data_IF_848810173370
#
_entry.id   IF_848810173370
#
_cell.length_a   1.000
_cell.length_b   1.000
_cell.length_c   1.000
_cell.angle_alpha   90.00
_cell.angle_beta   90.00
_cell.angle_gamma   90.00
#
_symmetry.space_group_name_H-M   'P 1'
#
loop_
_entity.id
_entity.type
_entity.pdbx_description
1 polymer ?
#
# COMPACT_ATOMS: atom_id res chain seq x y z
N UNK A 1 12.76 9.42 26.61
CA UNK A 1 12.88 8.72 25.73
C UNK A 1 14.36 8.44 26.37
N UNK A 2 14.89 7.34 26.72
CA UNK A 2 16.25 7.21 26.84
C UNK A 2 16.98 7.45 25.79
N UNK A 3 18.50 7.12 25.65
CA UNK A 3 18.65 7.07 24.41
C UNK A 3 19.44 5.49 23.98
N UNK A 4 19.64 5.05 23.04
CA UNK A 4 19.34 3.74 22.33
C UNK A 4 21.23 3.71 22.76
N UNK A 5 21.23 2.34 23.57
CA UNK A 5 22.60 2.20 23.51
C UNK A 5 23.15 0.76 22.43
N UNK A 6 23.85 1.32 21.58
CA UNK A 6 24.53 0.41 20.78
C UNK A 6 25.27 -0.78 21.04
N UNK A 7 25.67 -1.35 22.49
CA UNK A 7 26.32 -2.11 23.14
C UNK A 7 25.44 -3.29 23.77
N UNK A 8 23.90 -3.09 23.76
CA UNK A 8 22.95 -3.74 23.88
C UNK A 8 22.83 -5.02 23.07
N UNK A 9 23.39 -6.27 23.65
CA UNK A 9 23.03 -7.50 22.83
C UNK A 9 21.68 -7.86 22.93
N UNK A 10 20.29 -7.20 23.24
CA UNK A 10 19.23 -6.95 22.79
C UNK A 10 18.27 -6.19 21.90
N UNK A 11 19.23 -5.36 21.73
CA UNK A 11 19.06 -4.57 20.30
C UNK A 11 19.61 -5.08 18.95
N UNK A 12 20.03 -6.22 18.95
CA UNK A 12 20.55 -6.90 17.67
C UNK A 12 19.38 -7.79 17.47
N UNK A 13 18.19 -7.13 17.12
CA UNK A 13 17.38 -8.10 15.98
C UNK A 13 18.27 -9.35 15.05
N UNK A 14 18.67 -10.47 15.13
CA UNK A 14 19.08 -11.36 14.87
C UNK A 14 18.79 -10.84 13.40
N UNK A 15 19.28 -10.44 12.74
CA UNK A 15 19.80 -9.83 11.20
C UNK A 15 20.02 -11.11 10.08
N UNK A 16 20.13 -12.74 10.80
CA UNK A 16 20.12 -13.99 10.64
C UNK A 16 19.09 -14.75 10.32
N UNK A 17 17.83 -13.81 11.10
CA UNK A 17 16.59 -14.78 11.34
C UNK A 17 15.81 -13.96 9.72
N UNK A 18 16.09 -13.19 9.70
CA UNK A 18 15.08 -12.08 8.49
C UNK A 18 15.90 -12.75 7.07
N UNK A 19 16.86 -13.76 6.80
CA UNK A 19 17.12 -14.21 5.86
C UNK A 19 16.40 -15.25 4.77
N UNK A 20 14.84 -15.51 5.38
CA UNK A 20 14.66 -16.61 4.47
C UNK A 20 13.42 -16.18 4.11
N UNK A 21 13.09 -16.05 2.86
CA UNK A 21 12.03 -15.77 1.67
C UNK A 21 10.76 -15.06 2.74
N UNK A 22 11.29 -13.84 2.48
CA UNK A 22 10.39 -12.58 3.56
C UNK A 22 9.61 -12.38 2.74
N UNK A 23 7.94 -11.89 2.40
CA UNK A 23 7.13 -11.30 1.68
C UNK A 23 6.56 -10.56 2.58
N UNK A 24 6.64 -9.18 1.91
CA UNK A 24 6.22 -7.67 2.60
C UNK A 24 4.95 -7.22 2.09
N UNK A 25 4.00 -6.79 3.04
CA UNK A 25 2.44 -6.39 2.49
C UNK A 25 2.32 -4.88 3.49
N UNK A 26 2.19 -4.18 2.94
CA UNK A 26 2.03 -2.85 3.55
C UNK A 26 1.30 -1.26 2.78
N UNK A 27 0.94 -0.62 3.30
CA UNK A 27 -0.63 0.23 3.17
C UNK A 27 -0.37 1.68 2.90
N UNK A 28 0.58 2.36 3.12
CA UNK A 28 0.62 3.90 2.85
C UNK A 28 1.89 4.25 2.21
N UNK A 29 2.10 4.68 1.07
CA UNK A 29 3.37 5.60 0.00
C UNK A 29 4.57 5.64 1.21
N UNK A 30 3.94 6.46 2.46
CA UNK A 30 5.26 6.88 3.18
C UNK A 30 5.70 5.64 4.21
N UNK A 31 4.87 5.30 4.48
CA UNK A 31 4.64 4.20 5.59
C UNK A 31 6.05 2.80 4.69
N UNK A 32 4.69 2.81 3.49
CA UNK A 32 5.70 1.95 2.94
C UNK A 32 7.24 1.81 2.67
N UNK A 33 7.47 3.09 2.26
CA UNK A 33 9.03 3.32 1.56
C UNK A 33 10.19 3.20 2.50
N UNK A 34 9.04 3.71 3.96
CA UNK A 34 10.28 3.45 5.15
C UNK A 34 10.49 2.11 5.33
N UNK A 35 9.15 1.16 5.38
CA UNK A 35 9.72 -0.30 5.68
C UNK A 35 10.22 -1.07 4.39
N UNK A 36 9.82 -0.42 3.21
CA UNK A 36 10.54 -1.74 1.99
C UNK A 36 11.52 -0.96 1.81
N UNK A 37 12.40 -0.43 1.24
CA UNK A 37 13.37 0.75 0.56
C UNK A 37 14.77 -0.31 1.13
N UNK A 38 14.66 -1.16 2.84
CA UNK A 38 15.98 -1.93 3.12
C UNK A 38 15.65 -3.31 2.47
N UNK A 39 14.61 -3.87 2.14
CA UNK A 39 14.14 -5.02 1.40
C UNK A 39 14.49 -4.94 0.18
N UNK A 40 14.08 -3.92 -0.46
CA UNK A 40 13.95 -3.64 -1.96
C UNK A 40 15.57 -3.33 -2.35
N UNK A 41 16.26 -3.35 -0.93
CA UNK A 41 18.16 -2.88 -1.09
C UNK A 41 18.22 -4.33 -1.28
N UNK A 42 17.99 -5.17 -0.86
CA UNK A 42 18.43 -6.46 -0.71
C UNK A 42 17.92 -7.57 -1.65
N UNK A 43 16.60 -7.32 -1.80
CA UNK A 43 16.10 -8.00 -3.75
C UNK A 43 17.13 -6.99 -4.55
N UNK A 44 17.54 -6.29 -4.91
CA UNK A 44 18.26 -5.78 -5.83
C UNK A 44 19.32 -6.33 -6.03
N UNK A 45 20.10 -7.11 -4.55
CA UNK A 45 21.55 -7.67 -4.14
C UNK A 45 20.69 -9.30 -4.40
N UNK A 46 20.18 -9.66 -4.83
CA UNK A 46 19.84 -11.11 -5.01
C UNK A 46 19.46 -12.14 -4.02
N UNK A 47 18.92 -11.26 -3.18
CA UNK A 47 17.50 -11.80 -1.90
C UNK A 47 15.83 -12.17 -2.69
N UNK A 48 15.71 -12.84 -2.16
CA UNK A 48 14.17 -13.50 -2.69
C UNK A 48 13.38 -12.86 -2.05
N UNK A 49 12.94 -11.75 -2.25
CA UNK A 49 12.42 -11.10 -1.62
C UNK A 49 10.69 -10.61 -2.05
N UNK A 50 9.45 -11.01 -1.73
CA UNK A 50 7.99 -10.19 -2.38
C UNK A 50 7.66 -9.14 -1.89
N UNK A 51 7.71 -7.72 -2.49
CA UNK A 51 7.33 -6.86 -2.18
C UNK A 51 6.29 -6.26 -2.31
N UNK A 52 4.48 -6.69 -1.54
CA UNK A 52 3.90 -6.10 -1.77
C UNK A 52 2.86 -4.41 -1.46
N UNK A 53 2.86 -3.87 -2.34
CA UNK A 53 1.82 -2.96 -2.70
C UNK A 53 0.29 -3.36 -2.40
N UNK A 54 -0.30 -2.59 -1.25
CA UNK A 54 -1.89 -2.87 -0.92
C UNK A 54 -2.44 -1.38 -0.94
N UNK A 55 -3.39 -1.33 -2.32
CA UNK A 55 -4.30 0.06 -2.17
C UNK A 55 -5.89 -0.38 -2.21
N UNK A 56 -6.23 0.76 -2.58
CA UNK A 56 -8.07 0.43 -2.81
C UNK A 56 -8.15 0.29 -3.81
N UNK A 57 -8.98 -0.52 -4.25
CA UNK A 57 -9.74 -0.95 -5.58
C UNK A 57 -10.29 0.05 -6.52
N UNK A 58 -11.29 0.96 -5.33
CA UNK A 58 -11.85 2.41 -5.89
C UNK A 58 -10.67 3.70 -6.36
N UNK A 59 -9.34 3.57 -5.54
CA UNK A 59 -8.02 4.20 -6.04
C UNK A 59 -7.61 3.41 -6.54
N UNK A 60 -7.18 2.70 -7.71
CA UNK A 60 -6.06 2.09 -7.86
C UNK A 60 -4.50 2.31 -8.39
N UNK A 61 -3.93 3.09 -7.98
CA UNK A 61 -3.27 4.17 -8.50
C UNK A 61 -2.13 3.52 -8.83
N UNK A 62 -1.20 2.21 -8.60
CA UNK A 62 0.18 1.78 -9.07
C UNK A 62 -0.93 0.23 -9.97
N UNK A 63 -2.12 -0.23 -9.73
CA UNK A 63 -2.22 -1.24 -10.50
C UNK A 63 -3.27 -0.76 -11.93
N UNK A 64 -3.74 0.40 -11.78
CA UNK A 64 -4.59 0.85 -13.21
C UNK A 64 -3.84 2.06 -13.88
N UNK A 65 -3.25 2.70 -12.37
CA UNK A 65 -2.51 3.92 -13.10
C UNK A 65 -1.04 3.95 -13.95
N UNK A 66 -1.26 4.92 -15.44
CA UNK A 66 -0.37 5.31 -16.11
C UNK A 66 1.07 5.74 -15.44
N UNK A 67 2.18 5.10 -15.85
CA UNK A 67 3.52 5.62 -15.21
C UNK A 67 3.68 6.53 -16.01
N UNK A 68 3.60 7.31 -15.86
CA UNK A 68 3.63 9.06 -16.63
C UNK A 68 4.02 10.70 -16.19
N UNK A 69 4.61 11.58 -16.49
CA UNK A 69 5.05 12.66 -15.25
C UNK A 69 3.49 13.61 -15.00
N UNK A 70 3.42 14.04 -14.52
CA UNK A 70 2.67 14.42 -14.09
C UNK A 70 2.82 15.68 -12.44
N UNK A 71 2.05 16.50 -12.73
CA UNK A 71 1.98 17.34 -11.09
C UNK A 71 2.39 16.97 -10.34
N UNK A 72 2.71 17.13 -9.39
CA UNK A 72 2.57 16.33 -7.51
C UNK A 72 1.44 17.58 -6.57
N UNK A 73 1.19 18.70 -7.40
CA UNK A 73 -0.17 19.29 -6.83
C UNK A 73 -1.74 19.35 -8.00
N UNK A 74 -2.67 19.95 -7.56
CA UNK A 74 -3.49 19.69 -8.51
C UNK A 74 -3.45 21.60 -8.73
N UNK A 75 -2.66 22.57 -8.63
CA UNK A 75 -2.53 23.85 -9.14
C UNK A 75 -1.44 23.66 -9.93
N UNK A 76 -1.18 22.93 -10.34
CA UNK A 76 0.35 22.43 -11.12
C UNK A 76 1.48 23.83 -11.08
N UNK A 77 1.78 24.15 -10.26
CA UNK A 77 3.07 24.79 -9.54
C UNK A 77 3.81 24.16 -9.00
N UNK A 78 3.92 22.66 -8.70
CA UNK A 78 5.01 21.90 -8.50
C UNK A 78 5.44 21.68 -10.23
N UNK A 79 6.85 21.07 -10.08
CA UNK A 79 8.00 20.64 -11.14
C UNK A 79 7.02 19.40 -11.50
N UNK A 80 7.13 18.50 -12.90
CA UNK A 80 6.63 17.43 -13.23
C UNK A 80 7.30 16.26 -12.68
N UNK A 81 7.01 15.29 -11.81
CA UNK A 81 7.50 14.10 -11.93
C UNK A 81 7.27 13.16 -12.36
N UNK A 82 8.00 11.77 -12.73
CA UNK A 82 7.35 10.73 -13.16
C UNK A 82 6.61 9.92 -11.77
N UNK A 83 5.48 9.18 -12.32
CA UNK A 83 4.64 8.75 -11.44
C UNK A 83 3.14 7.92 -11.92
N UNK A 84 3.03 6.74 -11.16
CA UNK A 84 1.80 6.21 -11.61
C UNK A 84 0.82 7.17 -11.52
N UNK A 85 -0.06 7.83 -12.26
CA UNK A 85 -1.63 8.63 -12.07
C UNK A 85 -2.54 7.86 -12.60
N UNK A 86 -3.73 7.82 -11.89
CA UNK A 86 -4.86 7.95 -12.73
C UNK A 86 -5.32 9.29 -13.07
N UNK A 87 -4.43 10.12 -13.78
CA UNK A 87 -4.80 11.68 -14.04
C UNK A 87 -4.88 12.69 -13.39
N UNK A 88 -4.55 13.79 -13.82
CA UNK A 88 -3.89 14.71 -13.09
C UNK A 88 -5.65 15.50 -12.34
N UNK A 89 -6.59 15.16 -13.13
CA UNK A 89 -8.11 15.70 -12.87
C UNK A 89 -8.53 14.53 -12.41
N UNK A 90 -8.16 13.70 -12.17
CA UNK A 90 -8.60 12.58 -11.19
C UNK A 90 -9.66 12.79 -10.03
N UNK A 91 -10.06 12.32 -9.44
CA UNK A 91 -10.78 12.53 -8.24
C UNK A 91 -11.12 11.54 -7.64
N UNK A 92 -10.54 10.79 -6.10
CA UNK A 92 -10.82 9.57 -5.59
C UNK A 92 -12.33 9.27 -4.69
N UNK A 93 -12.75 7.97 -4.98
CA UNK A 93 -13.83 8.16 -4.48
C UNK A 93 -13.86 8.00 -2.85
N UNK A 94 -15.04 8.27 -2.62
CA UNK A 94 -15.05 9.07 -0.69
C UNK A 94 -15.16 7.94 0.24
N UNK A 95 -13.86 7.05 -0.04
CA UNK A 95 -13.89 5.53 0.89
C UNK A 95 -13.47 5.30 2.18
N UNK A 96 -13.16 4.66 2.96
CA UNK A 96 -12.62 5.09 4.57
C UNK A 96 -11.07 4.71 4.44
N UNK A 97 -9.97 5.55 3.82
CA UNK A 97 -8.79 4.75 3.56
C UNK A 97 -8.31 6.08 3.30
N UNK A 98 -8.18 7.06 4.06
CA UNK A 98 -8.26 8.76 3.53
C UNK A 98 -6.90 8.75 2.84
N UNK A 99 -5.85 8.22 3.75
CA UNK A 99 -4.59 8.01 3.59
C UNK A 99 -3.93 7.23 2.40
N UNK A 100 -5.30 6.53 1.84
CA UNK A 100 -4.96 6.40 0.24
C UNK A 100 -5.54 6.50 -0.67
N UNK A 101 -6.21 7.60 -0.45
CA UNK A 101 -6.69 8.48 -1.66
C UNK A 101 -6.13 9.46 -2.94
N UNK A 102 -5.60 8.99 -3.33
CA UNK A 102 -4.79 9.77 -4.06
C UNK A 102 -4.39 9.57 -5.22
N UNK A 103 -4.70 10.34 -6.78
CA UNK A 103 -4.39 10.44 -7.72
C UNK A 103 -2.79 9.84 -8.24
N UNK A 104 -1.60 10.16 -7.61
CA UNK A 104 -0.13 10.12 -8.27
C UNK A 104 0.15 9.27 -7.11
N UNK A 105 1.53 8.38 -7.57
CA UNK A 105 2.14 8.08 -6.32
C UNK A 105 3.44 8.35 -6.37
N UNK A 106 4.34 8.41 -5.31
CA UNK A 106 6.02 8.95 -5.24
C UNK A 106 6.42 8.39 -6.34
N UNK A 107 7.53 9.24 -6.71
CA UNK A 107 8.90 8.24 -7.63
C UNK A 107 9.01 7.44 -7.43
N UNK A 108 10.05 7.09 -6.26
CA UNK A 108 10.48 6.02 -6.01
C UNK A 108 9.49 5.17 -6.18
N UNK A 109 8.57 4.79 -5.69
CA UNK A 109 7.70 3.55 -5.12
C UNK A 109 7.13 3.28 -7.22
N UNK A 110 6.70 4.73 -7.27
CA UNK A 110 6.39 4.54 -8.91
C UNK A 110 7.87 3.54 -9.86
N UNK A 111 9.09 4.01 -9.42
CA UNK A 111 9.84 3.37 -10.30
C UNK A 111 10.15 2.01 -10.42
N UNK A 112 9.81 1.57 -8.71
CA UNK A 112 9.90 0.48 -8.37
C UNK A 112 9.20 -0.72 -8.66
N UNK A 113 8.17 -0.28 -8.84
CA UNK A 113 6.92 -0.80 -9.48
C UNK A 113 6.87 -1.08 -11.05
N UNK A 114 7.49 0.31 -11.86
CA UNK A 114 7.75 0.18 -13.42
C UNK A 114 8.93 -0.82 -13.70
N UNK A 115 9.90 -1.35 -12.59
CA UNK A 115 11.68 -2.52 -13.07
C UNK A 115 10.61 -3.17 -12.03
N UNK A 116 9.14 -4.08 -11.78
CA UNK A 116 8.77 -5.31 -11.49
C UNK A 116 9.33 -5.53 -9.59
N UNK A 117 9.99 -4.47 -8.90
CA UNK A 117 10.91 -5.07 -7.72
C UNK A 117 9.88 -4.86 -6.83
N UNK A 118 8.36 -4.62 -6.98
CA UNK A 118 7.21 -3.97 -6.43
C UNK A 118 5.72 -4.34 -7.11
N UNK A 119 5.59 -5.70 -6.09
CA UNK A 119 3.99 -6.01 -6.65
C UNK A 119 2.97 -5.18 -6.01
N UNK A 120 1.68 -4.76 -6.98
CA UNK A 120 0.90 -3.80 -6.50
C UNK A 120 -0.43 -4.68 -6.78
N UNK A 121 -1.46 -4.58 -5.32
CA UNK A 121 -2.71 -4.98 -5.38
C UNK A 121 -3.45 -4.38 -4.99
N UNK A 122 -4.61 -4.12 -5.68
CA UNK A 122 -6.26 -3.11 -4.84
C UNK A 122 -6.88 -4.53 -4.34
N UNK A 123 -7.06 -3.92 -3.59
CA UNK A 123 -8.48 -4.76 -2.53
C UNK A 123 -10.32 -3.71 -2.51
N UNK A 124 -10.91 -4.50 -2.63
CA UNK A 124 -12.08 -3.88 -2.23
C UNK A 124 -12.72 -3.96 -0.75
N UNK A 125 -12.91 -2.51 -0.21
CA UNK A 125 -13.04 -1.76 1.12
C UNK A 125 -14.05 -3.49 2.21
N UNK A 126 -14.66 -3.62 1.47
CA UNK A 126 -15.73 -4.56 2.23
C UNK A 126 -14.56 -5.87 2.74
N UNK A 127 -13.75 -6.43 1.85
CA UNK A 127 -13.26 -7.48 2.33
C UNK A 127 -11.84 -7.14 3.31
N UNK A 128 -11.17 -5.63 3.13
CA UNK A 128 -10.60 -5.20 4.02
C UNK A 128 -11.07 -5.08 5.43
N UNK A 129 -12.16 -4.71 5.61
CA UNK A 129 -12.78 -4.20 6.82
C UNK A 129 -13.26 -5.31 7.62
N UNK A 130 -13.41 -6.85 6.85
CA UNK A 130 -13.35 -8.23 7.35
C UNK A 130 -12.21 -8.81 7.76
N UNK A 131 -10.91 -8.01 6.91
CA UNK A 131 -9.91 -8.43 7.66
C UNK A 131 -9.33 -7.80 8.76
N UNK A 132 -10.43 -6.81 8.86
CA UNK A 132 -9.55 -6.19 10.09
C UNK A 132 -10.36 -6.31 11.33
N UNK A 133 -11.53 -6.47 11.34
CA UNK A 133 -12.04 -7.89 12.27
C UNK A 133 -11.76 -8.71 12.69
N UNK A 134 -11.25 -9.09 12.05
CA UNK A 134 -10.43 -10.87 11.71
C UNK A 134 -9.52 -10.21 12.70
N UNK A 135 -8.20 -9.19 12.42
CA UNK A 135 -7.33 -9.23 12.95
C UNK A 135 -7.56 -8.37 14.57
N UNK A 136 -8.37 -7.38 14.64
CA UNK A 136 -8.54 -6.82 16.02
C UNK A 136 -9.53 -8.33 17.42
N UNK A 137 -9.67 -8.92 16.32
CA UNK A 137 -10.31 -9.96 17.35
C UNK A 137 -9.45 -10.99 17.93
N UNK A 138 -8.29 -11.16 16.91
CA UNK A 138 -7.28 -11.87 17.36
C UNK A 138 -6.10 -11.31 17.98
N UNK A 139 -5.57 -10.31 17.83
CA UNK A 139 -4.45 -9.38 18.07
C UNK A 139 -4.82 -8.13 19.28
N UNK A 140 -6.16 -7.91 19.54
CA UNK A 140 -6.81 -6.72 20.00
C UNK A 140 -6.68 -5.89 19.97
N UNK A 141 -6.04 -5.26 18.43
CA UNK A 141 -5.68 -3.97 17.94
C UNK A 141 -6.78 -3.64 16.72
N UNK A 142 -7.42 -2.46 16.98
CA UNK A 142 -8.44 -2.17 16.04
C UNK A 142 -7.39 -1.32 14.95
N UNK A 143 -6.79 -1.97 13.80
CA UNK A 143 -6.28 -1.29 13.20
C UNK A 143 -7.18 0.03 12.20
N UNK A 144 -5.99 0.91 11.88
CA UNK A 144 -6.86 2.01 10.82
C UNK A 144 -7.14 1.65 9.56
N UNK A 145 -7.96 1.99 8.99
CA UNK A 145 -8.39 1.56 7.17
C UNK A 145 -7.12 1.30 6.71
N UNK A 146 -6.61 2.61 6.59
CA UNK A 146 -4.90 2.38 5.32
C UNK A 146 -3.89 0.85 6.12
N UNK A 147 -4.14 0.83 7.48
CA UNK A 147 -3.14 -0.41 7.95
C UNK A 147 -3.99 -1.70 7.54
N UNK A 148 -5.39 -1.47 7.63
CA UNK A 148 -6.01 -2.72 6.81
C UNK A 148 -5.93 -3.20 5.85
N UNK A 149 -5.45 -2.72 4.61
CA UNK A 149 -5.21 -3.10 3.27
C UNK A 149 -3.77 -3.65 3.77
N UNK A 150 -3.24 -3.55 4.39
CA UNK A 150 -1.37 -4.21 4.43
C UNK A 150 -2.11 -5.78 5.49
N UNK A 151 -2.81 -5.24 6.42
CA UNK A 151 -3.27 -6.45 6.96
C UNK A 151 -3.74 -8.23 5.98
N UNK A 152 -4.92 -7.41 5.34
CA UNK A 152 -5.95 -7.52 4.04
C UNK A 152 -4.73 -8.91 3.07
N UNK A 153 -4.00 -8.06 2.82
CA UNK A 153 -2.63 -8.59 1.71
C UNK A 153 -1.62 -9.59 2.51
N UNK A 154 -1.52 -9.36 3.68
CA UNK A 154 -0.28 -9.90 4.41
C UNK A 154 -1.62 -11.72 4.93
N UNK A 155 -2.83 -11.46 5.13
CA UNK A 155 -3.82 -13.05 5.12
C UNK A 155 -3.76 -13.63 4.06
N UNK A 156 -3.97 -13.01 2.44
CA UNK A 156 -4.07 -13.45 0.98
C UNK A 156 -2.76 -14.09 1.08
N UNK A 157 -1.70 -13.64 1.39
CA UNK A 157 -0.26 -14.51 1.48
C UNK A 157 -0.16 -15.56 2.18
N UNK A 158 -0.45 -15.42 3.38
CA UNK A 158 -0.25 -16.57 4.56
C UNK A 158 -1.52 -17.60 4.22
N UNK A 159 -2.59 -17.43 3.45
CA UNK A 159 -3.58 -18.23 2.88
C UNK A 159 -3.09 -19.12 1.34
N UNK A 160 -2.12 -18.03 1.05
CA UNK A 160 -1.65 -18.56 -0.54
C UNK A 160 -0.67 -19.84 0.31
N UNK A 161 0.32 -19.22 1.11
CA UNK A 161 1.25 -20.36 1.88
C UNK A 161 1.01 -21.46 2.32
N UNK A 162 0.00 -21.44 3.18
CA UNK A 162 -0.88 -22.07 3.33
C UNK A 162 -1.58 -23.34 2.89
N UNK A 163 -1.98 -23.20 1.71
CA UNK A 163 -2.59 -23.70 0.55
C UNK A 163 -1.74 -24.75 -0.18
N UNK A 164 -0.28 -23.94 -0.14
CA UNK A 164 0.68 -24.33 -1.07
C UNK A 164 1.34 -25.80 -0.09
N UNK A 165 1.53 -25.66 1.06
CA UNK A 165 2.14 -25.94 2.31
C UNK A 165 3.72 -25.73 2.27
N UNK A 166 3.84 -24.13 2.20
CA UNK A 166 5.01 -23.52 2.36
C UNK A 166 5.07 -22.84 3.58
N UNK A 167 6.04 -22.71 4.08
CA UNK A 167 6.43 -21.63 5.50
C UNK A 167 6.97 -20.29 5.06
N UNK A 168 6.23 -19.40 5.09
CA UNK A 168 6.47 -18.02 4.57
C UNK A 168 6.45 -16.74 5.82
N UNK A 169 7.88 -15.81 5.93
CA UNK A 169 7.85 -15.09 6.50
C UNK A 169 6.98 -13.94 6.63
N UNK A 170 6.10 -13.26 6.90
CA UNK A 170 5.22 -11.66 6.34
C UNK A 170 5.72 -11.23 7.19
N UNK A 171 5.99 -9.27 6.74
CA UNK A 171 6.30 -8.51 6.78
C UNK A 171 5.02 -7.71 6.98
N UNK A 172 4.45 -6.91 7.92
CA UNK A 172 3.00 -5.93 7.19
C UNK A 172 3.70 -4.62 7.93
N UNK A 173 3.52 -3.25 7.01
CA UNK A 173 3.19 -2.16 8.37
C UNK A 173 1.81 -1.82 8.53
N UNK A 174 1.61 -2.46 10.35
CA UNK A 174 1.00 -1.47 10.98
C UNK A 174 1.06 -0.09 11.73
N UNK A 175 1.16 1.35 10.49
CA UNK A 175 0.46 2.23 10.69
C UNK A 175 -0.15 3.15 11.43
N UNK A 176 -1.03 2.67 11.45
CA UNK A 176 -2.38 3.53 12.52
C UNK A 176 -3.24 2.62 12.94
N UNK A 177 -3.62 2.84 14.11
CA UNK A 177 -4.87 2.49 14.61
C UNK A 177 -6.41 3.17 14.55
N UNK A 178 -7.32 2.49 14.33
CA UNK A 178 -8.57 2.54 14.00
C UNK A 178 -9.43 3.38 15.08
N UNK A 179 -9.22 4.22 16.02
CA UNK A 179 -10.12 5.09 17.26
C UNK A 179 -10.40 5.80 16.47
N UNK A 180 -10.11 6.34 15.79
CA UNK A 180 -10.59 8.01 15.07
C UNK A 180 -11.64 7.18 13.97
N UNK A 181 -11.41 5.77 13.74
CA UNK A 181 -12.26 5.56 12.21
C UNK A 181 -13.54 4.64 13.00
N UNK A 182 -13.79 4.42 13.68
CA UNK A 182 -14.89 3.79 14.67
C UNK A 182 -16.42 4.31 13.61
N UNK A 183 -17.04 4.90 13.13
CA UNK A 183 -17.88 5.66 12.27
C UNK A 183 -18.05 4.31 10.75
N UNK A 184 -16.52 4.09 10.51
CA UNK A 184 -16.64 3.27 9.78
C UNK A 184 -16.59 1.90 9.88
N UNK A 185 -16.18 1.41 11.10
CA UNK A 185 -16.44 0.15 11.81
C UNK A 185 -17.90 -0.25 11.98
N UNK A 186 -18.81 0.88 12.81
CA UNK A 186 -19.89 0.90 12.51
C UNK A 186 -20.97 0.70 11.47
N UNK A 187 -20.77 1.33 10.44
CA UNK A 187 -20.97 1.24 8.81
C UNK A 187 -20.63 -0.18 8.68
N UNK A 188 -19.86 -0.71 8.30
CA UNK A 188 -19.25 -2.29 7.76
C UNK A 188 -19.99 -2.79 8.91
N UNK A 189 -20.22 -2.63 10.56
CA UNK A 189 -21.18 -3.61 10.86
C UNK A 189 -22.85 -3.48 10.59
N UNK A 190 -23.40 -2.63 10.18
CA UNK A 190 -24.52 -1.90 9.45
C UNK A 190 -24.85 -2.34 8.42
N UNK A 191 -23.78 -3.27 7.34
CA UNK A 191 -24.03 -3.50 6.05
C UNK A 191 -24.23 -2.05 5.33
N UNK A 192 -23.58 -1.03 6.00
CA UNK A 192 -23.63 0.40 5.55
C UNK A 192 -22.72 0.34 4.24
N UNK A 193 -21.07 0.04 4.73
CA UNK A 193 -20.20 -0.13 3.73
C UNK A 193 -20.14 -0.05 2.14
N UNK A 194 -20.46 0.34 1.40
CA UNK A 194 -20.19 0.08 0.06
C UNK A 194 -19.25 0.02 -0.33
N UNK A 195 -18.99 -1.13 -1.48
CA UNK A 195 -17.46 -0.91 -2.46
C UNK A 195 -18.04 -0.29 -3.96
N UNK A 196 -17.45 1.34 -3.66
CA UNK A 196 -16.96 2.10 -4.84
C UNK A 196 -16.75 0.98 -6.35
N UNK A 197 -17.62 1.42 -7.31
CA UNK A 197 -16.83 0.70 -8.64
C UNK A 197 -16.27 1.48 -9.17
N UNK A 198 -14.80 1.46 -9.62
CA UNK A 198 -14.24 2.32 -10.30
C UNK A 198 -14.96 2.83 -11.90
N UNK A 199 -15.08 3.97 -12.20
CA UNK A 199 -15.73 4.12 -13.52
C UNK A 199 -14.30 4.46 -14.25
N UNK A 200 -14.06 3.71 -15.16
CA UNK A 200 -12.65 3.65 -16.27
C UNK A 200 -13.02 5.14 -17.44
N UNK A 201 -14.01 5.39 -17.47
CA UNK A 201 -14.39 6.67 -18.01
C UNK A 201 -13.71 7.54 -17.36
N UNK A 202 -13.56 7.87 -16.24
CA UNK A 202 -13.23 8.78 -14.96
C UNK A 202 -11.88 8.61 -15.68
N UNK A 203 -11.16 7.37 -15.31
CA UNK A 203 -9.69 7.88 -15.60
C UNK A 203 -9.33 7.97 -17.04
N UNK A 204 -10.06 7.43 -17.86
CA UNK A 204 -9.80 7.98 -19.31
C UNK A 204 -9.83 9.99 -19.81
N UNK A 205 -11.09 9.67 -18.81
CA UNK A 205 -10.79 11.70 -19.22
C UNK A 205 -9.73 12.19 -17.92
N UNK A 206 -9.64 11.84 -16.90
CA UNK A 206 -8.27 12.58 -16.28
C UNK A 206 -6.98 12.53 -16.79
N UNK A 207 -6.55 11.66 -17.75
CA UNK A 207 -5.98 10.89 -18.43
C UNK A 207 -5.10 11.90 -19.38
N UNK A 208 -6.53 12.57 -20.14
CA UNK A 208 -6.01 13.55 -21.31
C UNK A 208 -5.53 14.79 -20.98
N UNK A 209 -5.90 14.93 -19.40
CA UNK A 209 -5.10 16.24 -18.87
C UNK A 209 -3.36 16.21 -18.93
N UNK A 210 -3.35 14.97 -18.69
CA UNK A 210 -1.40 14.72 -19.22
C UNK A 210 -1.25 14.46 -20.64
N UNK A 211 -2.05 14.44 -21.71
CA UNK A 211 -1.44 14.23 -22.81
C UNK A 211 -0.86 15.59 -23.35
N UNK A 212 0.14 15.01 -24.04
CA UNK A 212 1.09 15.97 -24.56
C UNK A 212 2.61 15.67 -23.59
N UNK A 213 2.47 15.65 -22.70
CA UNK A 213 3.70 15.62 -21.40
C UNK A 213 4.28 14.59 -21.84
N UNK A 214 5.85 14.70 -21.37
CA UNK A 214 7.14 13.86 -21.82
C UNK A 214 6.26 12.28 -20.73
N UNK A 215 6.83 11.66 -21.87
CA UNK A 215 6.81 10.16 -21.36
C UNK A 215 7.85 9.50 -20.40
N UNK A 216 8.03 9.21 -19.21
CA UNK A 216 9.56 9.11 -18.53
C UNK A 216 9.77 7.69 -19.57
N UNK A 217 11.35 7.53 -19.29
CA UNK A 217 12.42 6.48 -20.32
C UNK A 217 12.15 5.80 -19.39
#
# INVERSE_FOLDING_TARGET
>A
MAPINPSDPQSAVDEEHLARDDHEATSTTRSFAGLAFPFIREKIAGREIDALACEPAACPTLTRGLYAYDFGDTSRLTPLIPMHTLGHDFVPAPIHAGGLRYRGVAPLISQLVNDELIRPEAYVQGDVFASAVIFAGSEGIIPAPESAHAIHGALEVARTADEAGEERTILFSLSGHGHFDMAAYDNYFAGKLEDVALDEGEIERALRAIEGLPTPA
#
